data_IF_226597823085
#
_entry.id   IF_226597823085
#
_cell.length_a   1.000
_cell.length_b   1.000
_cell.length_c   1.000
_cell.angle_alpha   90.00
_cell.angle_beta   90.00
_cell.angle_gamma   90.00
#
_symmetry.space_group_name_H-M   'P 1'
#
loop_
_entity.id
_entity.type
_entity.pdbx_description
1 polymer ?
#
# COMPACT_ATOMS: atom_id res chain seq x y z
N UNK A 1 -65.58 37.44 48.40
CA UNK A 1 -64.78 36.65 49.60
C UNK A 1 -64.07 35.74 49.54
N UNK A 2 -62.59 35.80 50.20
CA UNK A 2 -61.70 35.09 50.69
C UNK A 2 -60.85 34.20 49.52
N UNK A 3 -59.67 33.70 49.52
CA UNK A 3 -58.36 33.95 50.17
C UNK A 3 -57.52 33.52 49.43
N UNK A 4 -56.50 33.92 48.44
CA UNK A 4 -54.99 34.13 48.59
C UNK A 4 -54.29 33.94 49.86
N UNK A 5 -53.17 33.30 50.32
CA UNK A 5 -52.34 32.95 51.14
C UNK A 5 -52.30 31.35 50.92
N UNK A 6 -51.17 30.63 51.14
CA UNK A 6 -50.11 30.43 51.64
C UNK A 6 -48.87 29.61 51.04
N UNK A 7 -47.91 29.68 50.20
CA UNK A 7 -46.79 29.84 50.50
C UNK A 7 -45.68 28.24 50.50
N UNK A 8 -44.67 27.75 49.99
CA UNK A 8 -43.28 27.75 50.10
C UNK A 8 -43.73 26.73 51.01
N UNK A 9 -42.76 25.17 49.93
CA UNK A 9 -41.91 23.98 51.14
C UNK A 9 -41.59 23.49 49.75
N UNK A 10 -40.28 23.70 49.20
CA UNK A 10 -39.17 22.97 48.92
C UNK A 10 -39.41 21.64 47.78
N UNK A 11 -38.57 21.80 46.54
CA UNK A 11 -37.62 21.64 45.84
C UNK A 11 -37.01 21.02 46.78
N UNK A 12 -37.25 19.43 46.03
CA UNK A 12 -36.35 18.28 45.64
C UNK A 12 -36.69 17.03 44.80
N UNK A 13 -36.64 17.15 43.82
CA UNK A 13 -36.80 16.49 42.16
C UNK A 13 -36.06 16.80 41.24
N UNK A 14 -34.42 17.17 41.76
CA UNK A 14 -33.71 17.62 40.50
C UNK A 14 -32.48 16.96 41.19
N UNK A 15 -32.18 15.90 41.26
CA UNK A 15 -30.75 15.56 41.82
C UNK A 15 -30.47 13.79 41.32
N UNK A 16 -31.16 13.59 40.67
CA UNK A 16 -30.64 12.05 39.52
C UNK A 16 -29.96 12.42 38.00
N UNK A 17 -29.45 12.61 37.79
CA UNK A 17 -28.46 12.47 36.23
C UNK A 17 -27.94 13.50 35.79
N UNK A 18 -27.06 14.12 36.86
CA UNK A 18 -25.83 14.83 36.31
C UNK A 18 -24.52 14.14 37.24
N UNK A 19 -24.33 13.11 36.33
CA UNK A 19 -22.89 12.18 37.40
C UNK A 19 -22.98 11.45 35.84
N UNK A 20 -22.61 11.62 34.88
CA UNK A 20 -21.31 10.47 34.13
C UNK A 20 -21.21 11.07 32.75
N UNK A 21 -20.47 12.00 33.16
CA UNK A 21 -19.34 13.00 31.96
C UNK A 21 -18.08 12.83 32.89
N UNK A 22 -17.48 11.99 32.77
CA UNK A 22 -15.88 11.47 33.02
C UNK A 22 -15.49 10.29 33.11
N UNK A 23 -14.74 10.10 31.70
CA UNK A 23 -13.45 8.98 31.91
C UNK A 23 -13.75 7.96 31.01
N UNK A 24 -13.86 7.81 29.62
CA UNK A 24 -14.19 6.80 29.34
C UNK A 24 -13.57 6.60 27.58
N UNK A 25 -12.07 7.56 27.07
CA UNK A 25 -11.14 7.14 26.20
C UNK A 25 -11.25 6.00 26.33
N UNK A 26 -11.67 5.28 25.77
CA UNK A 26 -11.07 3.44 25.94
C UNK A 26 -9.06 3.41 25.18
N UNK A 27 -8.67 3.67 25.83
CA UNK A 27 -7.15 3.25 25.98
C UNK A 27 -6.86 2.19 25.01
N UNK A 28 -7.05 2.19 23.66
CA UNK A 28 -6.04 1.02 23.19
C UNK A 28 -5.29 0.40 24.19
N UNK A 29 -5.25 -1.28 24.09
CA UNK A 29 -4.63 -1.45 25.15
C UNK A 29 -3.71 -1.67 24.37
N UNK A 30 -2.00 -1.21 24.62
CA UNK A 30 -0.70 -1.20 24.21
C UNK A 30 -0.65 -3.03 24.64
N UNK A 31 -0.72 -3.74 24.28
CA UNK A 31 -0.41 -4.80 24.33
C UNK A 31 1.30 -4.82 24.19
N UNK A 32 1.95 -5.33 25.06
CA UNK A 32 3.36 -5.11 25.33
C UNK A 32 4.24 -6.06 24.06
N UNK A 33 5.56 -5.40 24.31
CA UNK A 33 7.02 -5.47 23.19
C UNK A 33 6.40 -7.07 23.52
N UNK A 34 6.42 -8.45 23.07
CA UNK A 34 6.08 -9.60 22.94
C UNK A 34 7.28 -10.20 21.67
N UNK A 35 8.32 -10.29 22.85
CA UNK A 35 9.54 -10.71 21.58
C UNK A 35 9.95 -12.17 22.12
N UNK A 36 10.66 -12.73 21.13
CA UNK A 36 10.87 -14.40 21.20
C UNK A 36 11.68 -14.78 22.35
N UNK A 37 11.98 -15.37 22.63
CA UNK A 37 12.45 -16.17 23.75
C UNK A 37 14.30 -15.87 23.94
N UNK A 38 14.72 -15.82 22.67
CA UNK A 38 16.04 -15.55 21.81
C UNK A 38 16.32 -14.23 21.52
N UNK A 39 15.46 -13.24 21.94
CA UNK A 39 15.98 -11.84 21.77
C UNK A 39 17.25 -11.63 22.46
N UNK A 40 18.25 -11.28 21.79
CA UNK A 40 19.21 -10.67 23.03
C UNK A 40 19.05 -8.94 23.50
N UNK A 41 18.86 -8.86 24.39
CA UNK A 41 18.85 -7.00 25.49
C UNK A 41 19.27 -6.04 23.97
N UNK A 42 20.35 -6.35 23.38
CA UNK A 42 21.06 -5.17 22.45
C UNK A 42 21.70 -5.99 21.43
N UNK A 43 21.20 -5.37 20.22
CA UNK A 43 21.25 -5.52 18.64
C UNK A 43 22.40 -4.75 18.32
N UNK A 44 23.74 -5.34 17.24
CA UNK A 44 24.28 -4.32 16.92
C UNK A 44 24.04 -4.42 15.29
N UNK A 45 23.24 -3.19 14.35
CA UNK A 45 23.03 -3.49 13.07
C UNK A 45 24.13 -3.87 12.59
N UNK A 46 23.71 -4.64 11.61
CA UNK A 46 25.04 -4.72 10.41
C UNK A 46 24.53 -4.65 8.79
N UNK A 47 25.57 -4.37 8.34
CA UNK A 47 25.05 -3.85 7.04
C UNK A 47 24.05 -4.66 5.90
N UNK A 48 22.15 -4.41 5.22
CA UNK A 48 21.68 -4.99 4.99
C UNK A 48 20.81 -5.22 6.16
N UNK A 49 21.14 -5.05 7.55
CA UNK A 49 19.31 -5.13 8.00
C UNK A 49 18.36 -3.60 8.19
N UNK A 50 17.52 -4.13 8.55
CA UNK A 50 16.50 -3.19 8.75
C UNK A 50 15.64 -3.43 9.75
N UNK A 51 14.80 -2.27 10.66
CA UNK A 51 13.87 -2.79 11.94
C UNK A 51 13.16 -3.85 11.22
N UNK A 52 12.35 -3.74 10.05
CA UNK A 52 11.80 -4.86 9.92
C UNK A 52 12.41 -6.08 9.93
N UNK A 53 13.46 -6.21 9.41
CA UNK A 53 14.50 -7.25 9.73
C UNK A 53 15.04 -8.07 11.26
N UNK A 54 15.49 -6.60 11.71
CA UNK A 54 15.37 -6.99 13.07
C UNK A 54 14.16 -7.61 13.99
N UNK A 55 13.02 -6.69 13.62
CA UNK A 55 11.61 -7.36 14.43
C UNK A 55 11.27 -8.50 13.86
N UNK A 56 11.45 -9.35 12.75
CA UNK A 56 11.12 -10.61 12.32
C UNK A 56 11.75 -11.24 13.10
N UNK A 57 13.37 -11.02 13.60
CA UNK A 57 14.32 -12.26 14.23
C UNK A 57 13.76 -12.15 15.58
N UNK A 58 13.55 -11.19 16.08
CA UNK A 58 13.74 -10.55 17.67
C UNK A 58 11.93 -10.69 18.26
N UNK A 59 11.08 -10.32 17.54
CA UNK A 59 10.06 -9.95 17.89
C UNK A 59 9.07 -11.23 17.16
N UNK A 60 7.77 -11.66 17.60
CA UNK A 60 7.14 -12.62 17.52
C UNK A 60 5.93 -12.04 15.91
N UNK A 61 5.84 -10.94 15.94
CA UNK A 61 5.90 -10.41 14.65
C UNK A 61 6.34 -9.58 13.85
N UNK A 62 7.24 -9.65 12.31
CA UNK A 62 8.05 -8.63 11.87
C UNK A 62 7.00 -7.33 11.71
N UNK A 63 5.70 -7.13 11.78
CA UNK A 63 4.72 -5.64 11.39
C UNK A 63 5.29 -5.04 13.02
N UNK A 64 6.00 -5.58 14.30
CA UNK A 64 6.58 -4.89 15.29
C UNK A 64 7.44 -3.58 15.24
N UNK A 65 8.39 -3.72 14.41
CA UNK A 65 9.40 -2.62 14.10
C UNK A 65 8.86 -1.41 14.73
N UNK A 66 7.63 -0.95 14.60
CA UNK A 66 7.35 0.70 14.90
C UNK A 66 7.74 0.73 16.57
N UNK A 67 6.72 -0.66 16.96
CA UNK A 67 7.09 -0.44 18.92
C UNK A 67 8.53 -0.45 18.56
N UNK A 68 9.50 -1.55 18.30
CA UNK A 68 10.92 -1.41 18.66
C UNK A 68 11.47 -0.26 18.40
N UNK A 69 11.35 0.66 17.04
CA UNK A 69 11.76 2.11 16.82
C UNK A 69 11.01 2.46 18.57
N UNK A 70 9.79 2.89 18.67
CA UNK A 70 9.71 3.72 19.26
C UNK A 70 10.29 3.46 21.14
N UNK A 71 10.53 2.49 21.21
CA UNK A 71 11.46 2.19 22.44
C UNK A 71 13.46 2.66 22.11
N UNK A 72 13.38 3.29 20.81
CA UNK A 72 14.83 3.82 20.26
C UNK A 72 14.68 5.32 19.98
N UNK A 73 13.33 5.84 19.87
CA UNK A 73 13.10 7.04 19.42
C UNK A 73 14.56 8.26 20.12
N UNK A 74 14.93 8.00 21.29
CA UNK A 74 16.11 8.75 21.60
C UNK A 74 16.92 9.18 20.76
N UNK A 75 17.54 7.99 20.67
CA UNK A 75 18.70 6.93 19.39
C UNK A 75 18.81 7.44 17.86
N UNK A 76 17.49 6.91 17.81
CA UNK A 76 16.47 6.84 16.13
C UNK A 76 15.40 7.55 15.86
N UNK A 77 16.15 8.84 15.33
CA UNK A 77 15.46 9.92 15.50
C UNK A 77 14.67 10.02 14.25
N UNK A 78 15.01 9.44 13.19
CA UNK A 78 14.42 8.55 11.67
C UNK A 78 14.50 7.39 11.49
N UNK A 79 13.24 6.10 11.69
CA UNK A 79 13.06 4.56 11.70
C UNK A 79 13.88 4.17 10.59
N UNK A 80 14.13 5.22 9.57
CA UNK A 80 14.60 4.60 8.27
C UNK A 80 16.19 4.87 7.89
N UNK A 81 16.86 5.53 9.36
CA UNK A 81 17.85 5.60 9.24
C UNK A 81 18.65 4.86 10.38
N UNK A 82 18.99 3.62 10.27
CA UNK A 82 19.31 2.85 11.11
C UNK A 82 21.19 2.68 10.22
N UNK A 83 22.17 2.59 10.37
CA UNK A 83 23.74 2.50 9.82
C UNK A 83 24.26 1.41 10.97
N UNK A 84 24.80 0.26 9.87
CA UNK A 84 25.58 -0.89 10.60
C UNK A 84 26.79 -0.19 11.64
N UNK A 85 26.52 -0.26 12.87
CA UNK A 85 27.07 -0.38 14.26
C UNK A 85 26.01 0.23 14.95
N UNK A 86 25.13 0.91 14.82
CA UNK A 86 24.25 1.40 15.58
C UNK A 86 23.49 0.55 16.30
N UNK A 87 23.80 0.69 18.02
CA UNK A 87 22.79 -0.24 18.79
C UNK A 87 21.37 -0.06 19.11
N UNK A 88 20.90 -1.16 18.58
CA UNK A 88 19.04 -1.15 18.82
C UNK A 88 19.04 -1.78 20.48
N UNK A 89 18.56 -1.20 21.30
CA UNK A 89 17.72 -2.06 22.65
C UNK A 89 16.64 -2.71 22.61
N UNK A 90 16.55 -3.74 22.76
CA UNK A 90 15.44 -4.96 22.50
C UNK A 90 14.70 -5.57 23.94
N UNK A 91 15.15 -4.25 25.34
CA UNK A 91 14.79 -4.60 26.22
C UNK A 91 13.46 -4.36 26.70
N UNK A 92 13.01 -5.12 27.47
CA UNK A 92 11.50 -4.86 28.20
C UNK A 92 11.13 -3.91 29.29
N UNK A 93 12.43 -3.65 29.94
CA UNK A 93 12.49 -3.12 31.21
C UNK A 93 12.78 -1.79 31.34
N UNK A 94 12.78 -0.96 30.60
CA UNK A 94 12.86 0.74 30.32
C UNK A 94 11.96 1.34 30.45
N UNK A 95 11.04 0.88 31.01
CA UNK A 95 9.72 2.12 31.48
C UNK A 95 10.61 3.35 32.81
N UNK A 96 11.95 2.94 33.35
CA UNK A 96 12.05 3.15 34.65
C UNK A 96 13.73 3.38 34.79
N UNK A 97 13.99 4.66 35.34
CA UNK A 97 15.51 4.94 35.47
C UNK A 97 16.94 3.92 35.84
N UNK A 98 17.72 3.65 35.28
CA UNK A 98 19.18 3.31 36.26
C UNK A 98 20.14 3.95 35.87
N UNK A 99 21.02 4.91 36.37
CA UNK A 99 22.04 5.71 36.39
C UNK A 99 23.29 4.66 36.68
N UNK A 100 24.32 4.47 35.68
CA UNK A 100 25.36 3.85 35.69
C UNK A 100 26.39 3.97 34.64
N UNK A 101 27.52 4.21 34.80
CA UNK A 101 28.21 4.86 33.42
C UNK A 101 28.97 5.49 32.91
N UNK A 102 29.82 6.46 33.87
CA UNK A 102 30.81 7.60 33.14
C UNK A 102 31.40 7.17 31.55
N UNK A 103 30.70 7.94 30.42
CA UNK A 103 31.35 8.03 29.23
C UNK A 103 32.32 8.76 29.62
N UNK A 104 33.74 7.75 29.22
CA UNK A 104 35.08 8.69 28.79
C UNK A 104 35.25 9.09 27.24
N UNK A 105 34.85 10.43 26.94
CA UNK A 105 35.07 10.97 25.70
C UNK A 105 36.41 11.12 25.18
N UNK A 106 36.64 10.08 24.96
CA UNK A 106 37.67 10.58 23.93
C UNK A 106 37.37 11.52 22.33
N UNK A 107 37.90 12.29 21.77
CA UNK A 107 37.36 12.66 20.72
C UNK A 107 37.60 11.95 19.71
N UNK A 108 36.13 11.98 19.00
CA UNK A 108 36.05 11.20 17.49
C UNK A 108 35.73 11.96 16.06
N UNK A 109 36.77 11.59 15.17
CA UNK A 109 36.61 12.83 14.66
C UNK A 109 35.17 12.30 13.76
N UNK A 110 34.04 13.28 13.97
CA UNK A 110 32.66 13.05 13.26
C UNK A 110 33.52 13.06 11.75
N UNK A 111 33.81 12.33 11.10
CA UNK A 111 33.64 12.24 9.36
C UNK A 111 32.15 12.51 9.41
N UNK A 112 31.73 13.75 8.20
CA UNK A 112 30.34 13.53 7.49
C UNK A 112 30.74 13.23 6.53
N UNK A 113 30.65 11.66 5.93
CA UNK A 113 30.59 11.32 5.23
C UNK A 113 29.76 11.59 4.45
N UNK A 114 29.89 12.57 3.35
CA UNK A 114 29.15 13.58 2.34
C UNK A 114 28.78 11.41 1.58
N UNK A 115 27.27 12.01 0.90
CA UNK A 115 26.73 11.14 0.06
C UNK A 115 26.97 9.68 0.65
N UNK A 116 25.87 8.55 1.36
CA UNK A 116 25.55 7.54 0.98
C UNK A 116 24.49 7.22 0.90
N UNK A 117 23.35 6.47 0.15
CA UNK A 117 21.96 6.49 0.52
C UNK A 117 21.58 5.52 1.99
N UNK A 118 20.48 5.73 2.50
CA UNK A 118 19.51 5.44 3.00
C UNK A 118 19.19 3.73 2.35
N UNK A 119 18.89 3.18 3.52
CA UNK A 119 18.63 1.53 3.00
C UNK A 119 16.65 1.94 3.08
N UNK A 120 16.42 1.39 1.96
CA UNK A 120 14.51 1.20 2.01
C UNK A 120 14.11 0.22 2.68
N UNK A 121 13.01 0.32 3.45
CA UNK A 121 12.68 -0.49 4.13
C UNK A 121 12.14 -2.29 3.86
N UNK A 122 12.15 -2.30 2.51
CA UNK A 122 11.57 -3.35 1.39
C UNK A 122 12.74 -3.30 0.35
N UNK A 123 13.74 -4.01 0.04
CA UNK A 123 14.81 -3.99 -0.91
C UNK A 123 13.98 -3.37 -2.30
N UNK A 124 14.62 -2.58 -2.77
CA UNK A 124 14.06 -1.54 -3.75
C UNK A 124 14.51 -2.38 -5.03
N UNK A 125 15.38 -3.21 -5.39
CA UNK A 125 15.27 -4.42 -6.76
C UNK A 125 13.65 -5.05 -6.69
N UNK A 126 12.71 -5.42 -5.50
CA UNK A 126 11.78 -6.33 -5.42
C UNK A 126 10.59 -5.19 -5.96
N UNK A 127 10.59 -3.91 -5.75
CA UNK A 127 9.89 -2.76 -5.90
C UNK A 127 9.52 -1.80 -7.21
N UNK A 128 11.22 -1.82 -7.29
CA UNK A 128 11.28 -0.69 -8.81
C UNK A 128 10.56 -1.19 -10.08
N UNK A 129 11.00 -2.56 -10.59
CA UNK A 129 10.06 -2.56 -11.14
C UNK A 129 8.54 -2.28 -11.23
N UNK A 130 7.85 -2.02 -10.73
CA UNK A 130 6.32 -2.09 -9.97
C UNK A 130 5.92 -0.70 -9.85
N UNK A 131 6.73 -0.07 -9.38
CA UNK A 131 6.78 1.59 -8.89
C UNK A 131 6.76 2.16 -10.34
N UNK A 132 7.47 1.59 -11.33
CA UNK A 132 7.12 3.04 -12.54
C UNK A 132 6.33 2.56 -13.23
N UNK A 133 5.78 1.42 -13.59
CA UNK A 133 4.93 0.27 -14.55
C UNK A 133 3.65 0.41 -14.87
N UNK A 134 3.06 0.01 -13.45
CA UNK A 134 1.38 -0.27 -13.39
C UNK A 134 0.25 0.66 -13.12
N UNK A 135 0.48 1.48 -14.26
CA UNK A 135 -0.76 2.91 -14.30
C UNK A 135 -2.09 2.01 -14.54
N UNK A 136 -3.30 2.82 -13.58
CA UNK A 136 -4.48 2.76 -14.13
C UNK A 136 -5.15 3.55 -14.71
N UNK A 137 -5.99 3.73 -15.27
CA UNK A 137 -6.12 4.72 -16.97
C UNK A 137 -8.11 4.60 -15.80
N UNK A 138 -8.53 5.86 -15.85
CA UNK A 138 -9.34 6.23 -15.38
C UNK A 138 -10.25 5.93 -16.27
N UNK A 139 -12.02 5.73 -16.45
CA UNK A 139 -12.78 5.14 -17.47
C UNK A 139 -12.51 6.10 -18.78
N UNK A 140 -11.91 7.71 -18.34
CA UNK A 140 -11.76 8.64 -19.45
C UNK A 140 -10.36 9.01 -19.51
N UNK A 141 -9.63 8.18 -18.67
CA UNK A 141 -7.91 8.66 -18.67
C UNK A 141 -7.24 8.95 -20.36
N UNK A 142 -7.53 8.02 -21.06
CA UNK A 142 -6.78 7.69 -22.08
C UNK A 142 -7.48 8.64 -23.36
N UNK A 143 -8.87 8.78 -23.30
CA UNK A 143 -9.65 8.91 -24.36
C UNK A 143 -8.66 10.13 -25.37
N UNK A 144 -8.85 11.01 -24.43
CA UNK A 144 -7.80 12.60 -25.25
C UNK A 144 -5.91 12.40 -25.45
N UNK A 145 -5.71 10.84 -24.75
CA UNK A 145 -4.31 10.54 -24.80
C UNK A 145 -3.82 10.53 -26.34
N UNK A 146 -2.49 11.43 -26.70
CA UNK A 146 -2.04 10.76 -28.01
C UNK A 146 -1.99 9.41 -28.48
N UNK A 147 -2.33 9.13 -29.66
CA UNK A 147 -1.88 7.61 -30.01
C UNK A 147 -1.02 7.36 -31.46
N UNK A 148 -0.94 6.03 -31.63
CA UNK A 148 -0.21 5.69 -32.50
C UNK A 148 -0.84 5.86 -33.61
N UNK A 149 -0.93 6.53 -34.88
CA UNK A 149 -1.23 6.51 -36.12
C UNK A 149 -0.60 5.55 -37.40
N UNK A 150 0.72 5.41 -37.54
CA UNK A 150 1.05 4.70 -38.33
C UNK A 150 2.77 4.15 -37.94
N UNK A 151 3.20 3.48 -38.30
CA UNK A 151 4.69 2.91 -38.25
C UNK A 151 5.26 2.15 -39.33
N UNK A 152 6.73 2.92 -39.11
CA UNK A 152 7.64 3.11 -40.53
C UNK A 152 7.58 1.41 -41.12
N UNK A 153 7.72 0.22 -40.03
CA UNK A 153 8.09 -1.25 -40.07
C UNK A 153 6.81 -2.31 -41.24
N UNK A 154 5.54 -1.41 -41.11
CA UNK A 154 4.50 -1.99 -41.34
C UNK A 154 3.49 -2.28 -40.25
N UNK A 155 2.64 -3.01 -39.94
CA UNK A 155 1.39 -2.85 -39.08
C UNK A 155 1.58 -3.01 -37.42
N UNK A 156 2.92 -3.52 -37.15
CA UNK A 156 2.87 -4.33 -35.38
C UNK A 156 4.81 -3.78 -35.68
N UNK A 157 5.05 -3.46 -33.92
CA UNK A 157 7.05 -3.44 -33.86
C UNK A 157 6.97 -4.62 -32.84
N UNK A 158 8.39 -4.99 -33.03
CA UNK A 158 8.47 -6.26 -31.74
C UNK A 158 10.37 -5.84 -31.47
N UNK A 159 10.23 -4.87 -31.96
CA UNK A 159 12.31 -3.89 -32.13
C UNK A 159 12.35 -2.92 -31.31
N UNK A 160 13.19 -2.66 -30.97
CA UNK A 160 14.05 -1.21 -30.03
C UNK A 160 14.27 -0.45 -31.62
N UNK A 161 14.35 0.60 -31.64
CA UNK A 161 14.84 1.74 -32.37
C UNK A 161 13.57 2.27 -33.74
N UNK A 162 12.85 1.24 -34.08
CA UNK A 162 11.82 1.37 -34.65
C UNK A 162 11.33 2.72 -34.47
N UNK A 163 10.23 3.85 -35.41
CA UNK A 163 10.12 4.74 -35.77
C UNK A 163 8.13 4.34 -35.82
N UNK A 164 7.76 5.33 -35.04
CA UNK A 164 6.08 5.59 -34.88
C UNK A 164 5.83 6.54 -35.68
N UNK A 165 4.69 7.04 -35.82
CA UNK A 165 3.97 8.29 -35.72
C UNK A 165 2.77 8.63 -35.34
N UNK A 166 2.82 9.52 -33.97
CA UNK A 166 1.44 9.83 -33.24
C UNK A 166 0.75 11.27 -33.62
N UNK A 167 -0.59 11.28 -33.63
CA UNK A 167 -1.86 12.37 -33.70
C UNK A 167 -1.69 12.66 -32.01
N UNK A 168 -2.47 13.77 -31.70
CA UNK A 168 -2.68 14.71 -30.76
C UNK A 168 -1.88 14.45 -29.60
N UNK A 169 -0.61 14.51 -29.72
CA UNK A 169 0.51 15.51 -28.87
C UNK A 169 0.27 16.85 -28.60
N UNK A 170 0.11 17.68 -29.69
CA UNK A 170 0.24 19.07 -28.88
C UNK A 170 1.41 19.59 -28.95
N UNK A 171 1.61 20.72 -28.46
CA UNK A 171 2.62 21.66 -27.97
C UNK A 171 3.29 20.80 -27.02
N UNK A 172 3.38 20.29 -26.88
CA UNK A 172 3.83 18.86 -25.29
C UNK A 172 5.16 19.71 -25.51
N UNK A 173 6.40 19.87 -24.49
CA UNK A 173 7.86 19.87 -24.49
C UNK A 173 8.42 18.49 -23.92
N UNK A 174 7.61 17.73 -23.81
CA UNK A 174 8.06 16.00 -22.92
C UNK A 174 8.82 15.15 -23.54
N UNK A 175 10.17 15.03 -23.19
CA UNK A 175 10.94 14.37 -24.49
C UNK A 175 10.79 12.68 -24.27
N UNK A 176 10.37 12.18 -23.21
CA UNK A 176 10.20 10.95 -23.18
C UNK A 176 8.90 10.75 -22.84
N UNK A 177 8.09 9.48 -23.39
CA UNK A 177 6.87 9.11 -23.28
C UNK A 177 6.52 7.08 -22.81
N UNK A 178 5.57 7.11 -22.26
CA UNK A 178 5.03 6.17 -22.03
C UNK A 178 3.92 5.47 -23.01
N UNK A 179 4.22 4.08 -23.82
CA UNK A 179 3.20 3.30 -24.43
C UNK A 179 1.95 2.65 -23.49
N UNK A 180 1.15 2.60 -23.94
CA UNK A 180 -0.05 1.90 -23.04
C UNK A 180 -0.77 1.09 -23.89
N UNK A 181 -1.34 0.47 -23.85
CA UNK A 181 -2.74 -0.39 -24.35
C UNK A 181 -4.03 -0.45 -22.96
N UNK A 182 -5.16 -0.41 -23.75
CA UNK A 182 -6.13 -0.54 -22.97
C UNK A 182 -6.23 -1.76 -22.40
N UNK A 183 -6.05 -2.25 -21.16
CA UNK A 183 -6.74 -3.59 -20.44
C UNK A 183 -8.04 -3.79 -20.49
N UNK A 184 -8.06 -4.68 -19.76
CA UNK A 184 -9.39 -5.36 -18.66
C UNK A 184 -9.77 -4.22 -17.88
N UNK A 185 -11.23 -3.90 -18.05
CA UNK A 185 -12.18 -3.40 -17.07
C UNK A 185 -11.70 -3.19 -15.69
N UNK A 186 -11.25 -2.68 -14.68
CA UNK A 186 -11.40 -3.07 -13.12
C UNK A 186 -13.11 -2.68 -12.48
N UNK A 187 -13.40 -3.99 -12.39
CA UNK A 187 -14.93 -4.07 -11.88
C UNK A 187 -15.21 -4.20 -10.15
N UNK A 188 -15.69 -3.23 -9.53
CA UNK A 188 -15.85 -3.44 -8.16
C UNK A 188 -16.86 -4.49 -7.87
N UNK A 189 -16.09 -5.79 -7.43
CA UNK A 189 -16.72 -6.86 -6.96
C UNK A 189 -18.03 -6.83 -6.15
N UNK A 190 -18.21 -5.80 -5.30
CA UNK A 190 -19.37 -5.39 -4.68
C UNK A 190 -20.67 -4.65 -4.91
N UNK A 191 -20.19 -3.40 -6.21
CA UNK A 191 -21.41 -2.97 -6.30
C UNK A 191 -21.46 -3.18 -8.01
N UNK A 192 -20.29 -3.65 -9.17
CA UNK A 192 -20.26 -3.94 -10.26
C UNK A 192 -20.08 -2.84 -10.96
N UNK A 193 -19.72 -1.67 -10.38
CA UNK A 193 -19.03 -0.31 -10.97
C UNK A 193 -17.63 -0.34 -11.49
N UNK A 194 -17.76 -0.08 -13.02
CA UNK A 194 -16.18 0.07 -13.69
C UNK A 194 -15.66 1.25 -13.34
N UNK A 195 -14.24 0.66 -12.15
CA UNK A 195 -13.35 1.77 -11.58
C UNK A 195 -12.46 2.34 -12.59
N UNK A 196 -12.17 1.44 -13.49
CA UNK A 196 -11.50 1.74 -14.51
C UNK A 196 -10.31 0.64 -15.37
N UNK A 197 -9.58 1.17 -15.56
CA UNK A 197 -8.90 0.30 -16.94
C UNK A 197 -7.22 -0.18 -16.55
N UNK A 198 -7.17 -1.55 -16.73
CA UNK A 198 -5.93 -1.73 -16.62
C UNK A 198 -4.94 -0.93 -17.63
N UNK A 199 -4.01 -0.34 -17.58
CA UNK A 199 -2.76 0.03 -18.44
C UNK A 199 -1.99 -0.93 -18.68
N UNK A 200 -2.19 -1.74 -19.98
CA UNK A 200 -0.55 -2.88 -20.31
C UNK A 200 0.10 -1.97 -21.19
N UNK A 201 1.53 -1.68 -19.77
CA UNK A 201 2.74 -0.81 -20.72
C UNK A 201 3.71 -2.00 -21.59
N UNK A 202 3.16 -1.29 -22.63
CA UNK A 202 4.30 -1.63 -23.87
C UNK A 202 5.40 -1.21 -24.25
N UNK A 203 6.02 -0.02 -23.80
CA UNK A 203 7.18 0.43 -24.33
C UNK A 203 7.18 1.84 -23.69
N UNK A 204 8.47 2.36 -24.14
CA UNK A 204 9.15 3.70 -24.06
C UNK A 204 9.48 4.73 -25.33
N UNK A 205 8.63 5.57 -25.36
CA UNK A 205 9.11 6.40 -26.82
C UNK A 205 9.57 7.80 -26.39
N UNK A 206 10.54 8.07 -27.19
CA UNK A 206 10.98 9.25 -27.10
C UNK A 206 10.89 10.40 -28.63
N UNK A 207 10.63 11.57 -28.75
CA UNK A 207 10.05 12.30 -29.14
C UNK A 207 11.47 13.03 -30.53
N UNK A 208 11.33 12.45 -31.59
CA UNK A 208 12.52 13.23 -32.38
C UNK A 208 11.84 13.96 -33.03
N UNK A 209 11.04 14.16 -33.85
CA UNK A 209 10.55 15.43 -34.32
C UNK A 209 8.67 16.19 -33.70
N UNK A 210 8.87 16.78 -33.23
CA UNK A 210 7.19 17.21 -33.36
C UNK A 210 6.37 17.87 -34.11
N UNK A 211 5.47 17.71 -34.24
CA UNK A 211 4.42 18.06 -35.55
C UNK A 211 3.01 17.58 -35.25
N UNK A 212 1.93 16.97 -36.19
CA UNK A 212 0.98 16.90 -36.03
C UNK A 212 0.92 15.83 -38.19
N UNK A 213 1.00 14.97 -37.63
CA UNK A 213 1.58 13.98 -36.64
C UNK A 213 3.16 13.97 -36.24
N UNK A 214 3.51 13.62 -34.85
CA UNK A 214 4.87 13.75 -34.28
C UNK A 214 5.15 12.43 -34.99
N UNK A 215 6.76 12.28 -34.95
CA UNK A 215 7.58 11.24 -34.92
C UNK A 215 8.26 10.98 -33.70
N UNK A 216 8.25 9.59 -33.02
CA UNK A 216 8.75 9.11 -31.87
C UNK A 216 9.41 7.73 -32.61
N UNK A 217 10.58 7.94 -31.59
CA UNK A 217 11.68 6.47 -31.62
C UNK A 217 11.02 5.55 -30.34
N UNK A 218 11.26 4.52 -30.84
CA UNK A 218 10.97 3.25 -29.71
C UNK A 218 12.27 3.22 -28.83
N UNK A 219 12.05 3.52 -27.83
CA UNK A 219 13.74 3.35 -27.14
C UNK A 219 13.12 2.25 -26.15
N UNK A 220 12.26 1.59 -25.87
CA UNK A 220 12.26 -0.16 -25.61
C UNK A 220 11.16 -0.11 -25.54
N UNK A 221 10.96 -1.74 -26.31
CA UNK A 221 9.65 -2.34 -26.91
C UNK A 221 9.39 -3.46 -25.66
N UNK A 222 8.61 -3.48 -25.07
CA UNK A 222 8.02 -5.04 -23.64
C UNK A 222 7.20 -6.16 -24.50
N UNK A 223 6.23 -5.15 -25.17
CA UNK A 223 5.57 -5.80 -25.68
C UNK A 223 4.65 -5.32 -27.06
N UNK A 224 4.21 -5.90 -28.13
CA UNK A 224 3.99 -5.61 -29.48
C UNK A 224 3.17 -4.19 -29.33
N UNK A 225 3.53 -3.05 -29.85
CA UNK A 225 3.56 -2.42 -30.46
C UNK A 225 2.97 -2.05 -31.48
N UNK A 226 1.37 -0.97 -31.94
CA UNK A 226 0.36 -1.23 -32.88
C UNK A 226 0.08 0.03 -33.36
N UNK A 227 -0.63 0.34 -34.46
CA UNK A 227 -1.95 1.10 -34.69
C UNK A 227 -2.89 1.21 -33.68
N UNK A 228 -3.29 2.42 -33.22
CA UNK A 228 -4.21 2.49 -31.73
C UNK A 228 -3.91 2.54 -30.36
N UNK A 229 -2.43 2.18 -30.26
CA UNK A 229 -2.08 2.32 -29.00
C UNK A 229 -1.64 3.73 -27.94
N UNK A 230 -1.73 3.85 -27.04
CA UNK A 230 -1.73 5.57 -26.62
C UNK A 230 -0.53 5.35 -25.75
N UNK A 231 -0.28 7.03 -25.72
CA UNK A 231 0.64 7.59 -25.07
C UNK A 231 0.57 8.45 -24.01
N UNK A 232 1.18 8.27 -22.99
CA UNK A 232 1.19 9.14 -21.97
C UNK A 232 2.47 10.00 -21.38
N UNK A 233 2.56 11.08 -21.02
CA UNK A 233 4.00 11.65 -20.63
C UNK A 233 4.73 10.90 -19.64
N UNK A 234 5.61 10.11 -19.86
CA UNK A 234 6.57 10.14 -18.88
C UNK A 234 7.03 10.69 -17.62
N UNK A 235 6.76 11.90 -17.50
CA UNK A 235 7.12 12.81 -16.60
C UNK A 235 8.63 12.34 -15.93
N UNK A 236 8.91 13.26 -14.77
CA UNK A 236 9.75 12.81 -14.17
C UNK A 236 9.72 11.54 -13.41
N UNK A 237 10.30 10.55 -13.06
CA UNK A 237 10.32 9.14 -12.00
C UNK A 237 10.74 9.93 -10.26
N UNK A 238 9.14 10.21 -9.99
CA UNK A 238 9.59 10.43 -8.27
C UNK A 238 9.78 9.07 -7.98
N UNK A 239 10.48 8.92 -7.37
CA UNK A 239 10.92 7.60 -6.16
C UNK A 239 9.99 7.96 -5.02
N UNK A 240 9.21 8.10 -4.81
CA UNK A 240 8.62 8.37 -3.70
C UNK A 240 9.15 7.63 -2.60
N UNK A 241 9.72 8.39 -1.28
CA UNK A 241 10.56 7.79 0.01
C UNK A 241 8.71 7.08 0.80
N UNK A 242 8.98 5.43 0.68
CA UNK A 242 7.93 4.79 1.19
C UNK A 242 8.10 4.05 2.44
N UNK A 243 7.24 3.79 3.12
CA UNK A 243 7.50 2.79 4.93
C UNK A 243 6.14 2.13 5.13
N UNK A 244 6.04 0.66 5.17
CA UNK A 244 5.24 -0.43 5.30
C UNK A 244 4.31 0.96 6.50
N UNK A 245 3.59 0.73 6.63
CA UNK A 245 3.25 0.85 7.80
C UNK A 245 1.37 0.14 7.98
N UNK A 246 0.08 0.69 8.75
CA UNK A 246 -1.02 0.21 8.63
C UNK A 246 -1.72 1.56 8.29
N UNK A 247 -2.91 1.41 8.15
CA UNK A 247 -3.90 2.86 8.00
C UNK A 247 -3.94 2.87 9.45
N UNK A 248 -4.31 4.53 9.48
CA UNK A 248 -4.71 4.82 10.73
C UNK A 248 -6.28 4.76 10.82
N UNK A 249 -7.44 4.74 10.08
CA UNK A 249 -8.26 4.02 9.89
C UNK A 249 -8.68 2.88 9.54
N UNK A 250 -9.97 2.44 9.80
CA UNK A 250 -10.54 1.08 9.30
C UNK A 250 -10.68 1.12 8.00
N UNK A 251 -9.74 0.25 7.50
CA UNK A 251 -10.58 -0.39 5.63
C UNK A 251 -10.76 -1.28 5.43
N UNK A 252 -11.63 -1.62 4.85
CA UNK A 252 -11.82 -3.10 4.48
C UNK A 252 -12.76 -2.97 2.54
N UNK A 253 -11.52 -3.63 2.06
CA UNK A 253 -12.51 -4.10 0.75
C UNK A 253 -11.94 -5.38 0.34
N UNK A 254 -11.84 -5.40 -1.22
CA UNK A 254 -11.56 -6.61 -1.66
C UNK A 254 -10.78 -6.21 -3.08
N UNK A 255 -9.87 -7.51 -3.32
CA UNK A 255 -9.07 -7.86 -4.70
C UNK A 255 -9.90 -8.20 -6.12
N UNK A 256 -10.07 -7.29 -7.18
CA UNK A 256 -10.38 -6.98 -7.64
C UNK A 256 -9.69 -7.94 -9.02
N UNK A 257 -8.37 -7.55 -8.79
CA UNK A 257 -8.20 -8.63 -10.14
C UNK A 257 -6.62 -8.54 -9.75
N UNK A 258 -5.78 -9.80 -10.61
CA UNK A 258 -4.41 -9.56 -10.23
C UNK A 258 -4.02 -8.82 -11.67
N UNK A 259 -2.67 -8.48 -11.41
CA UNK A 259 -2.14 -7.46 -12.69
C UNK A 259 -1.51 -8.69 -13.60
N UNK A 260 -1.70 -8.78 -15.20
CA UNK A 260 -0.88 -9.83 -15.80
C UNK A 260 -1.36 -11.08 -15.98
N UNK A 261 -2.54 -11.24 -15.15
CA UNK A 261 -2.99 -12.40 -14.68
C UNK A 261 -4.38 -12.98 -15.76
N UNK A 262 -4.22 -14.16 -16.19
CA UNK A 262 -5.38 -14.49 -17.04
C UNK A 262 -6.76 -14.42 -16.59
N UNK A 263 -7.64 -13.73 -17.50
CA UNK A 263 -8.66 -13.33 -16.36
C UNK A 263 -9.68 -14.34 -16.02
N UNK A 264 -9.53 -15.53 -15.78
CA UNK A 264 -10.27 -16.68 -15.52
C UNK A 264 -9.69 -17.81 -14.88
N UNK A 265 -8.30 -17.81 -14.55
CA UNK A 265 -7.69 -19.02 -13.50
C UNK A 265 -6.71 -18.32 -12.30
N UNK A 266 -6.52 -16.87 -12.44
CA UNK A 266 -4.90 -16.51 -12.28
C UNK A 266 -5.01 -16.56 -10.70
N UNK A 267 -4.09 -16.96 -9.84
CA UNK A 267 -4.21 -17.06 -8.50
C UNK A 267 -3.01 -16.58 -8.47
N UNK A 268 -2.61 -15.19 -7.42
CA UNK A 268 -1.48 -14.25 -7.33
C UNK A 268 -0.67 -14.96 -6.21
N UNK A 269 0.47 -15.29 -6.19
CA UNK A 269 2.04 -15.75 -5.45
C UNK A 269 2.29 -14.28 -5.06
N UNK A 270 3.18 -14.65 -4.16
CA UNK A 270 3.92 -14.10 -3.36
C UNK A 270 4.98 -12.79 -4.70
N UNK A 271 4.67 -11.29 -4.76
CA UNK A 271 5.76 -10.29 -5.45
C UNK A 271 4.79 -10.51 -6.47
N UNK A 272 3.26 -10.49 -6.47
CA UNK A 272 2.55 -10.32 -7.79
C UNK A 272 1.66 -9.14 -6.90
N UNK A 273 1.42 -8.48 -8.26
CA UNK A 273 0.39 -7.30 -7.81
C UNK A 273 -1.11 -7.85 -8.26
N UNK A 274 -1.82 -6.92 -7.31
CA UNK A 274 -3.33 -7.03 -6.82
C UNK A 274 -3.62 -5.51 -7.19
N UNK A 275 -4.96 -5.58 -7.85
CA UNK A 275 -6.11 -4.35 -7.54
C UNK A 275 -6.92 -4.59 -6.54
N UNK A 276 -7.02 -3.42 -5.96
CA UNK A 276 -7.96 -3.64 -4.81
C UNK A 276 -9.24 -2.50 -4.94
N UNK A 277 -10.51 -2.62 -4.58
CA UNK A 277 -11.59 -1.81 -4.82
C UNK A 277 -11.79 -0.21 -3.80
N UNK A 278 -10.52 -0.02 -2.93
CA UNK A 278 -10.23 0.85 -2.24
C UNK A 278 -9.26 1.80 -2.90
N UNK A 279 -9.51 2.91 -2.56
CA UNK A 279 -8.16 4.09 -3.01
C UNK A 279 -8.31 5.05 -1.87
N UNK A 280 -7.54 6.29 -2.15
CA UNK A 280 -7.14 7.71 -1.50
C UNK A 280 -9.16 8.19 -0.81
N UNK A 281 -9.80 7.85 -1.68
CA UNK A 281 -11.32 8.21 -1.18
C UNK A 281 -11.91 6.99 0.38
N UNK A 282 -11.05 6.25 0.09
CA UNK A 282 -10.86 5.32 1.25
C UNK A 282 -10.13 5.40 2.08
N UNK A 283 -9.58 6.08 2.38
CA UNK A 283 -8.33 6.46 3.34
C UNK A 283 -7.13 5.97 3.16
N UNK A 284 -7.08 5.12 1.65
CA UNK A 284 -5.81 4.54 1.73
C UNK A 284 -4.48 5.26 0.59
N UNK A 285 -3.53 5.61 1.40
CA UNK A 285 -2.33 5.76 1.28
C UNK A 285 -0.95 4.96 0.43
N UNK A 286 0.10 5.56 -0.21
CA UNK A 286 0.97 5.18 -0.43
C UNK A 286 1.92 4.58 0.94
N UNK A 287 2.23 3.00 0.89
CA UNK A 287 3.00 2.52 2.36
C UNK A 287 1.77 1.72 2.95
N UNK A 288 0.80 1.41 2.57
CA UNK A 288 -0.14 1.02 3.91
C UNK A 288 -0.04 -0.36 3.26
N UNK A 289 -0.23 -0.82 4.44
CA UNK A 289 -0.21 -2.52 4.42
C UNK A 289 -1.27 -3.20 4.93
N UNK A 290 -2.05 -4.11 4.43
CA UNK A 290 -3.27 -4.42 4.88
C UNK A 290 -3.31 -6.05 4.11
N UNK A 291 -4.05 -6.74 5.52
CA UNK A 291 -4.37 -7.99 5.77
C UNK A 291 -5.25 -8.69 4.81
N UNK A 292 -4.57 -10.04 4.16
CA UNK A 292 -5.84 -10.87 3.16
C UNK A 292 -6.56 -11.50 4.17
N UNK A 293 -7.68 -12.03 3.79
CA UNK A 293 -8.73 -12.77 4.05
C UNK A 293 -9.25 -13.39 3.43
N UNK A 294 -9.63 -14.82 3.33
CA UNK A 294 -10.12 -15.88 2.17
C UNK A 294 -11.41 -15.63 2.66
N UNK A 295 -12.13 -15.41 1.65
CA UNK A 295 -13.68 -15.51 1.09
C UNK A 295 -14.15 -16.69 1.00
N UNK A 296 -14.53 -17.39 2.07
CA UNK A 296 -14.49 -18.82 2.07
C UNK A 296 -16.06 -18.90 1.77
N UNK A 297 -16.81 -18.09 1.58
CA UNK A 297 -18.50 -17.89 1.12
C UNK A 297 -19.53 -18.47 2.02
N UNK A 298 -20.81 -19.40 1.50
CA UNK A 298 -21.89 -20.09 2.29
C UNK A 298 -21.78 -21.15 2.04
N UNK A 299 -21.82 -22.05 2.89
CA UNK A 299 -21.98 -23.77 2.43
C UNK A 299 -23.41 -23.71 3.30
N UNK A 300 -24.10 -25.20 2.38
CA UNK A 300 -25.42 -25.53 2.96
C UNK A 300 -24.99 -26.24 3.89
N UNK A 301 -25.90 -25.96 5.13
CA UNK A 301 -26.17 -26.79 6.24
C UNK A 301 -26.98 -28.30 5.95
N UNK A 302 -26.05 -29.07 5.58
CA UNK A 302 -27.24 -30.54 4.49
C UNK A 302 -28.05 -30.96 6.11
N UNK A 303 -28.01 -30.80 7.37
CA UNK A 303 -28.74 -30.88 8.12
C UNK A 303 -30.12 -30.09 8.41
N UNK A 304 -30.42 -29.16 7.43
CA UNK A 304 -31.19 -28.23 7.77
C UNK A 304 -32.01 -28.55 6.44
N UNK A 305 -33.42 -28.09 6.44
CA UNK A 305 -34.32 -27.94 5.07
C UNK A 305 -33.43 -26.83 4.01
N UNK A 306 -33.93 -27.78 2.84
CA UNK A 306 -33.72 -26.96 1.50
C UNK A 306 -34.63 -25.71 1.90
N UNK A 307 -34.38 -24.39 1.86
CA UNK A 307 -34.80 -23.23 2.34
C UNK A 307 -35.05 -22.75 3.55
N UNK A 308 -34.84 -23.46 4.56
CA UNK A 308 -34.53 -22.36 5.98
C UNK A 308 -34.20 -21.39 5.67
N UNK A 309 -34.34 -20.08 5.97
CA UNK A 309 -33.70 -19.17 6.21
C UNK A 309 -31.83 -18.90 6.79
N UNK A 310 -31.57 -20.00 7.63
CA UNK A 310 -30.52 -20.37 7.77
C UNK A 310 -29.75 -21.94 7.37
N UNK A 311 -30.34 -21.97 6.45
CA UNK A 311 -29.71 -23.09 5.50
C UNK A 311 -28.32 -23.11 4.83
N UNK A 312 -28.09 -22.06 4.81
CA UNK A 312 -26.63 -21.27 4.52
C UNK A 312 -25.68 -20.44 5.21
N UNK A 313 -24.45 -21.48 5.46
CA UNK A 313 -23.88 -21.02 7.19
C UNK A 313 -22.43 -20.11 6.54
N UNK A 314 -22.75 -19.02 6.59
CA UNK A 314 -21.57 -18.22 6.14
C UNK A 314 -19.94 -18.80 7.06
N UNK A 315 -18.94 -19.35 6.24
CA UNK A 315 -17.90 -19.35 7.23
C UNK A 315 -16.81 -18.45 7.76
N UNK A 316 -16.42 -18.55 8.93
CA UNK A 316 -15.83 -17.43 8.75
C UNK A 316 -14.28 -17.28 7.90
N UNK A 317 -14.07 -15.73 7.75
CA UNK A 317 -13.28 -15.02 7.03
C UNK A 317 -11.24 -15.50 8.19
N UNK A 318 -10.74 -16.09 7.00
CA UNK A 318 -9.45 -16.83 7.98
C UNK A 318 -7.99 -15.72 7.45
N UNK A 319 -7.33 -15.36 7.88
CA UNK A 319 -6.27 -14.61 7.34
C UNK A 319 -4.79 -15.28 6.87
N UNK A 320 -4.79 -15.04 5.84
CA UNK A 320 -3.80 -15.76 5.30
C UNK A 320 -2.47 -15.12 4.45
N UNK A 321 -2.69 -13.76 4.69
CA UNK A 321 -1.79 -13.05 4.25
C UNK A 321 -1.12 -11.59 4.13
N UNK A 322 -0.39 -10.96 3.75
CA UNK A 322 -0.52 -9.40 3.26
C UNK A 322 -0.16 -8.58 2.28
N UNK A 323 -0.72 -7.75 2.20
CA UNK A 323 -0.37 -7.08 0.48
C UNK A 323 0.31 -5.31 1.03
N UNK A 324 1.22 -5.03 -0.08
CA UNK A 324 1.70 -3.95 0.33
C UNK A 324 1.10 -2.54 -0.95
N UNK A 325 0.73 -1.51 -0.40
CA UNK A 325 -0.15 -0.79 -1.15
C UNK A 325 0.98 0.19 -1.61
N UNK A 326 1.11 0.34 -3.01
CA UNK A 326 2.57 1.03 -3.49
C UNK A 326 2.03 1.83 -4.57
N UNK A 327 0.48 2.11 -4.83
CA UNK A 327 -0.04 2.99 -5.65
C UNK A 327 -1.29 3.10 -5.46
N UNK A 328 -1.62 4.87 -5.50
CA UNK A 328 -3.17 5.05 -4.93
C UNK A 328 -3.90 5.89 -6.01
N UNK A 329 -4.92 5.51 -6.63
CA UNK A 329 -6.04 6.26 -7.29
C UNK A 329 -6.93 6.79 -6.50
N UNK A 330 -7.96 7.66 -6.73
CA UNK A 330 -9.09 7.59 -6.53
C UNK A 330 -9.90 6.86 -5.38
N UNK A 331 -10.40 5.68 -6.51
CA UNK A 331 -10.99 4.75 -6.13
C UNK A 331 -10.64 3.10 -6.00
N UNK A 332 -9.43 3.20 -6.82
CA UNK A 332 -8.65 2.19 -6.68
C UNK A 332 -7.21 2.18 -6.27
N UNK A 333 -6.46 1.23 -5.51
CA UNK A 333 -4.92 0.66 -5.29
C UNK A 333 -4.36 -0.02 -5.54
N UNK A 334 -3.14 -0.06 -6.31
CA UNK A 334 -2.62 -1.09 -6.68
C UNK A 334 -1.25 -1.81 -5.26
N UNK A 335 -1.79 -2.84 -5.08
CA UNK A 335 -0.89 -3.58 -3.95
C UNK A 335 0.15 -4.76 -4.19
N UNK A 336 1.69 -5.00 -3.95
CA UNK A 336 2.08 -5.89 -4.00
C UNK A 336 1.51 -6.88 -2.67
N UNK A 337 1.52 -8.20 -3.25
CA UNK A 337 1.65 -9.42 -2.37
C UNK A 337 2.84 -9.66 -1.57
N UNK A 338 3.09 -9.40 -0.60
CA UNK A 338 4.29 -9.82 0.41
C UNK A 338 4.22 -11.40 1.31
N UNK A 339 3.34 -11.57 1.62
CA UNK A 339 3.57 -12.80 2.14
C UNK A 339 2.16 -13.46 2.51
N UNK A 340 1.99 -14.69 1.82
CA UNK A 340 0.99 -15.62 2.00
C UNK A 340 0.90 -16.80 1.87
N UNK A 341 0.38 -17.48 2.77
CA UNK A 341 0.06 -18.92 3.16
C UNK A 341 -0.67 -19.57 1.84
N UNK A 342 -1.56 -18.86 1.07
CA UNK A 342 -2.34 -19.42 0.11
C UNK A 342 -2.39 -18.20 -0.76
N UNK A 343 -2.83 -18.65 -2.32
CA UNK A 343 -2.75 -18.13 -3.41
C UNK A 343 -3.58 -17.19 -3.21
N UNK A 344 -3.49 -15.96 -3.78
CA UNK A 344 -4.51 -15.02 -3.82
C UNK A 344 -5.54 -15.07 -4.56
N UNK A 345 -7.06 -14.81 -4.12
CA UNK A 345 -7.82 -14.72 -5.58
C UNK A 345 -8.82 -13.75 -5.41
N UNK A 346 -9.01 -13.23 -6.96
CA UNK A 346 -10.22 -12.04 -7.13
C UNK A 346 -11.65 -12.48 -5.81
N UNK A 347 -12.11 -11.74 -5.66
CA UNK A 347 -12.84 -11.73 -4.03
C UNK A 347 -12.46 -11.52 -2.83
N UNK A 348 -11.43 -12.53 -2.71
CA UNK A 348 -10.55 -11.99 -1.58
C UNK A 348 -10.58 -10.89 -0.85
N UNK A 349 -10.63 -11.08 0.40
CA UNK A 349 -10.82 -9.67 1.47
C UNK A 349 -9.84 -8.72 2.21
N UNK A 350 -9.46 -7.46 1.41
CA UNK A 350 -8.13 -6.92 2.45
C UNK A 350 -8.94 -6.24 3.64
N UNK A 351 -8.23 -6.26 4.57
CA UNK A 351 -8.54 -5.30 5.83
C UNK A 351 -7.63 -4.49 6.44
N UNK A 352 -7.99 -3.75 7.45
CA UNK A 352 -6.47 -3.07 8.35
C UNK A 352 -5.84 -4.53 9.34
N UNK A 353 -4.80 -4.47 9.37
CA UNK A 353 -4.63 -5.91 9.76
C UNK A 353 -4.46 -6.16 11.40
#
# INVERSE_FOLDING_TARGET
>A
MRNQQNKFITSLVFALCSMLAGAGWAQVPKTPLALKSNAPERYVVVRGDTLWSIAERFTDSPWRWPELWNMNKDQIKNPHRIYPGDVIVIDRTRGQLALSGTVKLSPRVRAESTAKEAIPSIPAPVIEPFLTRPLLIEPDGLDNAPRIVAIDEGRVVTGNDSKAFVSGMGDSKEASWYLYRRGSALVDPETNLTLGYEAIYLGTARVIQPGEPATIELVSVTQEIGIGDRLVPAGRPEIPSYAPHAPAASVQGRVMSIYGGLRTVGVAGIHSIVALNRGKADGLELGHVLALYRHRGTVADAYKTKNAPDADVALPEERYGLTFVFRVFDRVSYALVMNVTRPVSPMDVVRTP
#
